data_IF_828151289386
#
_entry.id   IF_828151289386
#
_cell.length_a   1.000
_cell.length_b   1.000
_cell.length_c   1.000
_cell.angle_alpha   90.00
_cell.angle_beta   90.00
_cell.angle_gamma   90.00
#
_symmetry.space_group_name_H-M   'P 1'
#
loop_
_entity.id
_entity.type
_entity.pdbx_description
1 polymer ?
#
# COMPACT_ATOMS: atom_id res chain seq x y z
N UNK A 1 15.18 2.98 15.19
CA UNK A 1 14.56 4.10 13.79
C UNK A 1 13.49 4.80 14.49
N UNK A 2 12.84 5.43 15.55
CA UNK A 2 12.27 6.06 16.63
C UNK A 2 12.17 7.46 15.74
N UNK A 3 10.96 7.34 14.71
CA UNK A 3 10.54 8.52 14.11
C UNK A 3 10.02 8.58 13.29
N UNK A 4 9.59 8.01 12.06
CA UNK A 4 8.10 7.12 11.38
C UNK A 4 7.20 6.57 12.22
N UNK A 5 6.26 6.44 12.31
CA UNK A 5 5.36 6.29 13.27
C UNK A 5 4.33 5.42 11.97
N UNK A 6 4.77 4.53 11.05
CA UNK A 6 4.26 3.72 9.79
C UNK A 6 3.88 2.80 10.16
N UNK A 7 2.56 2.29 9.52
CA UNK A 7 2.33 1.18 9.74
C UNK A 7 2.20 0.29 8.25
N UNK A 8 2.36 -1.01 8.50
CA UNK A 8 2.13 -1.87 7.40
C UNK A 8 0.65 -2.39 7.09
N UNK A 9 -0.32 -2.31 5.84
CA UNK A 9 -1.22 -2.36 5.32
C UNK A 9 -1.60 -3.65 4.18
N UNK A 10 -2.68 -4.08 4.07
CA UNK A 10 -2.94 -4.96 3.00
C UNK A 10 -4.17 -5.41 3.10
N UNK A 11 -4.61 -6.49 2.06
CA UNK A 11 -6.27 -6.94 2.05
C UNK A 11 -6.19 -8.57 2.23
N UNK A 12 -6.66 -9.07 3.15
CA UNK A 12 -7.11 -10.41 3.15
C UNK A 12 -8.58 -10.61 3.01
N UNK A 13 -8.21 -12.26 2.20
CA UNK A 13 -9.32 -12.90 1.75
C UNK A 13 -9.74 -13.92 2.71
N UNK A 14 -11.01 -14.31 3.07
CA UNK A 14 -11.04 -16.18 3.70
C UNK A 14 -12.16 -16.59 2.98
N UNK A 15 -12.19 -17.57 2.65
CA UNK A 15 -13.20 -18.52 2.25
C UNK A 15 -12.76 -20.08 2.78
N UNK A 16 -14.04 -20.07 4.20
CA UNK A 16 -14.04 -21.25 4.54
C UNK A 16 -12.64 -21.02 5.81
N UNK A 17 -12.25 -22.02 5.96
CA UNK A 17 -10.92 -22.45 6.77
C UNK A 17 -9.82 -21.64 5.66
N UNK A 18 -9.74 -21.10 4.38
CA UNK A 18 -8.70 -20.95 3.99
C UNK A 18 -8.48 -19.30 4.08
N UNK A 19 -7.55 -18.81 3.98
CA UNK A 19 -7.21 -17.57 4.10
C UNK A 19 -5.97 -17.28 3.08
N UNK A 20 -6.19 -15.66 2.08
CA UNK A 20 -4.95 -15.47 1.07
C UNK A 20 -5.02 -14.12 1.81
N UNK A 21 -3.51 -13.44 1.21
CA UNK A 21 -3.66 -11.84 1.62
C UNK A 21 -2.40 -11.56 0.69
N UNK A 22 -2.94 -10.14 0.05
CA UNK A 22 -2.08 -9.39 -0.72
C UNK A 22 -1.51 -7.76 0.10
N UNK A 23 -0.44 -7.78 -0.08
CA UNK A 23 0.16 -6.48 0.35
C UNK A 23 1.06 -5.84 -1.02
N UNK A 24 1.55 -4.95 -0.66
CA UNK A 24 2.31 -4.39 -1.56
C UNK A 24 3.19 -3.44 -0.86
N UNK A 25 4.51 -3.85 -1.07
CA UNK A 25 5.81 -3.43 -0.06
C UNK A 25 7.10 -3.45 -0.56
N UNK A 26 8.28 -2.29 -0.27
CA UNK A 26 9.45 -2.79 -0.82
C UNK A 26 10.31 -3.64 -0.63
N UNK A 27 10.98 -4.17 -1.89
CA UNK A 27 11.58 -5.17 -2.27
C UNK A 27 12.38 -6.04 -1.10
N UNK A 28 13.57 -4.40 -0.85
CA UNK A 28 14.52 -5.17 0.20
C UNK A 28 14.01 -4.20 1.76
N UNK A 29 13.51 -3.10 1.65
CA UNK A 29 12.95 -2.62 2.69
C UNK A 29 12.64 -1.02 3.00
N UNK A 30 11.86 -0.43 3.49
CA UNK A 30 11.52 0.85 3.40
C UNK A 30 12.49 1.37 3.59
N UNK A 31 14.13 1.86 4.10
CA UNK A 31 14.72 2.53 4.12
C UNK A 31 15.52 2.51 2.84
N UNK A 32 15.54 1.07 2.93
CA UNK A 32 16.12 1.36 0.80
C UNK A 32 15.83 1.80 -0.02
N UNK A 33 14.28 1.75 0.03
CA UNK A 33 13.29 2.25 -0.79
C UNK A 33 13.26 4.11 -0.78
N UNK A 34 13.95 4.32 0.10
CA UNK A 34 13.20 5.93 0.53
C UNK A 34 14.89 6.74 0.88
N UNK A 35 15.93 5.87 1.12
CA UNK A 35 17.37 6.49 1.36
C UNK A 35 18.07 5.92 -0.34
N UNK A 36 18.73 6.68 -1.20
CA UNK A 36 19.77 5.62 -2.17
C UNK A 36 20.61 5.59 -1.33
N UNK A 37 21.33 4.80 -1.90
CA UNK A 37 22.73 4.29 -1.71
C UNK A 37 23.92 4.92 -2.58
N UNK A 38 25.11 5.89 -1.81
CA UNK A 38 26.13 6.25 -3.35
C UNK A 38 27.21 5.22 -3.36
N UNK A 39 28.04 4.35 -3.98
CA UNK A 39 28.73 3.61 -4.34
C UNK A 39 29.03 4.16 -5.58
N UNK A 40 30.86 4.19 -5.50
CA UNK A 40 31.94 4.62 -6.35
C UNK A 40 31.12 5.57 -7.19
N UNK A 41 30.61 6.74 -6.44
CA UNK A 41 30.09 8.29 -6.72
C UNK A 41 28.64 8.27 -7.35
N UNK A 42 27.99 6.87 -8.08
CA UNK A 42 26.88 6.88 -8.42
C UNK A 42 25.90 6.54 -7.30
N UNK A 43 24.66 7.44 -7.46
CA UNK A 43 23.68 7.61 -6.78
C UNK A 43 22.53 6.07 -7.46
N UNK A 44 22.20 4.96 -6.28
CA UNK A 44 21.62 3.68 -6.78
C UNK A 44 20.23 3.83 -5.78
N UNK A 45 18.85 3.51 -6.52
CA UNK A 45 18.47 3.63 -5.65
C UNK A 45 17.37 2.02 -5.54
N UNK A 46 17.12 1.86 -4.46
CA UNK A 46 16.32 0.34 -4.24
C UNK A 46 15.60 0.37 -4.39
N UNK A 47 14.65 1.16 -4.61
CA UNK A 47 13.06 1.61 -4.23
C UNK A 47 11.97 0.68 -4.92
N UNK A 48 12.65 -0.85 -5.80
CA UNK A 48 11.27 -1.54 -6.48
C UNK A 48 10.40 -2.16 -5.42
N UNK A 49 8.90 -1.97 -5.94
CA UNK A 49 7.58 -2.23 -5.31
C UNK A 49 7.40 -3.59 -5.71
N UNK A 50 6.69 -4.15 -4.67
CA UNK A 50 6.37 -5.90 -5.15
C UNK A 50 4.63 -5.89 -4.61
N UNK A 51 3.98 -6.35 -5.43
CA UNK A 51 2.96 -7.31 -4.79
C UNK A 51 3.30 -8.82 -4.67
N UNK A 52 2.75 -8.77 -3.35
CA UNK A 52 3.05 -9.95 -2.86
C UNK A 52 1.57 -10.92 -2.73
N UNK A 53 1.96 -12.17 -3.01
CA UNK A 53 0.42 -12.70 -2.39
C UNK A 53 0.85 -14.16 -1.61
N UNK A 54 0.47 -13.85 0.14
CA UNK A 54 0.55 -14.65 0.63
C UNK A 54 -0.21 -15.76 0.95
N UNK A 55 -0.25 -17.41 1.76
CA UNK A 55 -1.63 -18.13 2.35
C UNK A 55 -1.02 -18.55 3.11
N UNK A 56 -2.59 -18.60 3.79
CA UNK A 56 -2.38 -19.62 5.29
C UNK A 56 -1.61 -19.01 6.42
N UNK A 57 -1.70 -17.31 6.30
CA UNK A 57 -1.59 -16.19 7.32
C UNK A 57 -2.44 -16.30 8.21
N UNK A 58 -2.32 -15.87 9.86
CA UNK A 58 -3.67 -15.84 10.48
C UNK A 58 -3.86 -14.89 10.81
N UNK A 59 -5.04 -14.03 10.12
CA UNK A 59 -4.88 -12.36 10.51
C UNK A 59 -6.06 -12.81 11.46
N UNK A 60 -6.26 -12.02 12.22
CA UNK A 60 -5.02 -11.37 13.39
C UNK A 60 -4.37 -12.20 13.47
N UNK A 61 -3.23 -12.26 13.47
CA UNK A 61 -1.86 -12.44 14.41
C UNK A 61 -1.70 -11.33 15.70
N UNK A 62 -0.95 -12.45 16.71
CA UNK A 62 -0.02 -11.81 17.97
C UNK A 62 1.07 -11.22 17.68
N UNK A 63 1.68 -11.42 16.29
CA UNK A 63 3.08 -10.45 16.13
C UNK A 63 3.33 -9.53 15.15
N UNK A 64 2.24 -9.73 14.34
CA UNK A 64 2.05 -8.66 13.02
C UNK A 64 1.22 -8.23 12.63
N UNK A 65 0.14 -8.91 12.43
CA UNK A 65 -0.96 -8.63 11.27
C UNK A 65 -1.89 -8.10 12.64
N UNK A 66 -1.89 -7.64 13.91
CA UNK A 66 -2.42 -7.00 15.01
C UNK A 66 -3.94 -6.56 15.09
N UNK A 67 -4.06 -5.94 14.05
CA UNK A 67 -5.29 -5.43 13.15
C UNK A 67 -6.06 -6.19 12.11
N UNK A 68 -7.68 -6.24 12.34
CA UNK A 68 -8.01 -6.95 11.05
C UNK A 68 -9.56 -5.78 11.08
N UNK A 69 -9.91 -5.91 10.22
CA UNK A 69 -11.19 -5.28 9.42
C UNK A 69 -12.19 -6.00 8.27
N UNK A 70 -12.72 -6.29 9.13
CA UNK A 70 -13.97 -6.83 7.74
C UNK A 70 -14.35 -5.73 6.69
N UNK A 71 -14.35 -5.28 5.63
CA UNK A 71 -14.49 -4.51 4.77
C UNK A 71 -16.07 -5.02 3.96
N UNK A 72 -16.50 -5.99 3.91
CA UNK A 72 -17.51 -6.77 3.90
C UNK A 72 -17.55 -8.35 2.60
N UNK A 73 -18.17 -8.87 2.29
CA UNK A 73 -18.40 -10.39 1.51
C UNK A 73 -18.00 -9.72 -0.31
N UNK A 74 -16.93 -10.37 -1.11
CA UNK A 74 -16.89 -10.12 -2.42
C UNK A 74 -17.64 -11.73 -2.91
N UNK A 75 -18.20 -11.69 -4.54
CA UNK A 75 -18.46 -13.21 -4.90
C UNK A 75 -16.83 -13.37 -5.88
N UNK A 76 -16.89 -14.46 -6.83
CA UNK A 76 -15.41 -14.93 -7.10
C UNK A 76 -15.80 -14.07 -8.71
N UNK A 77 -16.34 -13.54 -9.27
CA UNK A 77 -16.32 -12.58 -10.06
C UNK A 77 -15.87 -11.28 -10.04
N UNK A 78 -15.74 -11.09 -8.56
CA UNK A 78 -15.78 -9.69 -8.42
C UNK A 78 -14.41 -9.71 -7.73
N UNK A 79 -13.66 -10.64 -6.85
CA UNK A 79 -12.23 -11.04 -6.83
C UNK A 79 -11.76 -11.33 -7.82
N UNK A 80 -11.72 -11.98 -8.63
CA UNK A 80 -11.31 -12.27 -10.47
C UNK A 80 -10.83 -11.10 -10.83
N UNK A 81 -11.77 -10.11 -11.03
CA UNK A 81 -11.22 -8.97 -11.73
C UNK A 81 -10.49 -8.00 -11.13
N UNK A 82 -10.66 -7.70 -9.20
CA UNK A 82 -9.92 -7.14 -8.90
C UNK A 82 -8.31 -8.08 -8.57
N UNK A 83 -8.39 -9.49 -9.07
CA UNK A 83 -7.00 -9.76 -9.05
C UNK A 83 -6.31 -9.38 -10.56
N UNK A 84 -7.15 -9.44 -11.79
CA UNK A 84 -6.28 -8.88 -12.57
C UNK A 84 -5.79 -7.03 -12.51
N UNK A 85 -6.86 -6.46 -12.07
CA UNK A 85 -6.88 -5.24 -11.84
C UNK A 85 -4.94 -4.81 -10.24
N UNK A 86 -5.21 -6.02 -9.73
CA UNK A 86 -3.81 -5.93 -8.55
C UNK A 86 -2.44 -6.10 -9.42
N UNK A 87 -2.36 -6.90 -10.35
CA UNK A 87 -1.15 -7.29 -11.18
C UNK A 87 -1.43 -6.03 -12.32
N UNK A 88 -2.38 -5.35 -12.55
CA UNK A 88 -1.66 -4.00 -13.45
C UNK A 88 -1.34 -3.02 -12.72
N UNK A 89 -2.04 -2.96 -11.23
CA UNK A 89 -1.53 -1.84 -10.39
C UNK A 89 0.37 -2.40 -9.94
N UNK A 90 0.55 -3.29 -9.98
CA UNK A 90 1.92 -3.14 -9.59
C UNK A 90 2.50 -3.31 -10.66
N UNK A 91 2.30 -3.26 -11.93
CA UNK A 91 3.14 -2.80 -13.31
C UNK A 91 3.06 -1.34 -13.27
N UNK A 92 2.19 -0.97 -12.83
CA UNK A 92 1.91 0.35 -13.19
C UNK A 92 2.76 1.34 -12.24
N UNK A 93 2.63 0.70 -11.45
CA UNK A 93 3.42 1.37 -10.01
C UNK A 93 4.33 0.56 -9.22
N UNK A 94 5.67 0.45 -10.04
CA UNK A 94 6.76 -0.73 -10.02
C UNK A 94 8.32 -0.13 -9.00
N UNK A 95 7.60 1.13 -8.20
CA UNK A 95 8.64 1.59 -7.48
C UNK A 95 7.82 2.09 -5.82
N UNK A 96 8.09 2.04 -4.84
CA UNK A 96 7.90 2.01 -3.64
C UNK A 96 8.29 3.45 -3.37
N UNK A 97 6.87 4.46 -2.85
CA UNK A 97 7.80 5.87 -2.60
C UNK A 97 6.08 6.28 -1.47
N UNK A 98 7.36 6.91 -0.54
CA UNK A 98 6.86 6.80 0.96
C UNK A 98 6.22 8.22 1.00
N UNK A 99 6.60 9.40 0.27
CA UNK A 99 6.63 10.77 0.41
C UNK A 99 5.53 11.30 -0.85
N UNK A 100 4.50 11.87 -0.24
CA UNK A 100 3.95 13.06 -0.78
C UNK A 100 4.70 14.30 -0.59
N UNK A 101 5.17 14.82 -2.24
CA UNK A 101 6.23 16.19 -1.85
C UNK A 101 4.95 17.40 -2.48
N UNK A 102 4.67 17.93 -1.24
CA UNK A 102 3.46 19.57 -1.48
C UNK A 102 4.16 20.62 -1.24
N UNK A 103 3.97 21.40 -2.38
CA UNK A 103 4.50 22.87 -2.21
C UNK A 103 4.35 23.91 -0.87
N UNK A 104 3.70 23.55 -0.04
CA UNK A 104 3.39 24.41 1.14
C UNK A 104 2.59 23.69 2.14
N UNK A 105 2.51 24.46 3.41
CA UNK A 105 1.34 24.13 3.98
C UNK A 105 0.66 25.16 4.14
N UNK A 106 -0.73 25.14 4.49
CA UNK A 106 -1.59 24.07 4.06
C UNK A 106 -1.04 23.71 2.35
N UNK A 107 -1.24 22.70 2.08
CA UNK A 107 -0.75 22.49 0.49
C UNK A 107 -1.87 23.07 -0.14
N UNK A 108 -1.04 23.84 -1.26
CA UNK A 108 -2.55 24.00 -2.87
C UNK A 108 -1.55 23.03 -3.95
N UNK A 109 -0.86 22.21 -4.13
CA UNK A 109 -0.64 21.52 -4.64
C UNK A 109 0.49 20.29 -4.70
N UNK A 110 0.40 18.78 -4.98
CA UNK A 110 0.91 17.80 -4.82
C UNK A 110 2.31 17.56 -6.10
N UNK A 111 3.25 17.65 -6.00
CA UNK A 111 4.47 17.22 -6.77
C UNK A 111 4.71 15.75 -7.41
N UNK A 112 4.52 15.11 -6.38
CA UNK A 112 4.90 13.74 -5.88
C UNK A 112 3.69 13.02 -5.11
N UNK A 113 2.73 12.13 -5.43
CA UNK A 113 2.30 11.24 -4.61
C UNK A 113 2.96 10.11 -4.29
N UNK A 114 2.49 9.76 -2.51
CA UNK A 114 3.08 8.56 -1.90
C UNK A 114 2.41 7.44 -2.86
N UNK A 115 2.76 6.12 -2.83
CA UNK A 115 2.76 5.02 -3.50
C UNK A 115 3.04 4.28 -2.46
N UNK A 116 2.30 3.64 -1.16
CA UNK A 116 2.76 2.71 -0.52
C UNK A 116 1.78 1.65 -0.21
N UNK A 117 1.92 0.56 0.85
CA UNK A 117 1.24 -0.22 0.89
C UNK A 117 -0.44 0.03 1.32
N UNK A 118 -0.80 0.68 2.29
CA UNK A 118 -1.83 1.90 2.52
C UNK A 118 -2.32 2.54 1.26
N UNK A 119 -1.96 3.06 0.06
CA UNK A 119 -2.07 3.45 -1.07
C UNK A 119 -2.67 2.79 -2.17
N UNK A 120 -1.81 1.43 -1.79
CA UNK A 120 -2.73 0.29 -2.75
C UNK A 120 -3.86 -0.38 -1.78
N UNK A 121 -4.17 -0.31 -0.85
CA UNK A 121 -5.13 -0.51 -0.36
C UNK A 121 -6.56 0.37 -0.11
N UNK A 122 -6.33 1.46 -0.29
CA UNK A 122 -7.34 2.33 -0.44
C UNK A 122 -7.62 2.62 -2.13
N UNK A 123 -6.89 2.00 -3.28
CA UNK A 123 -6.86 2.43 -4.74
C UNK A 123 -7.43 1.00 -4.87
N UNK A 124 -7.39 -0.53 -4.24
CA UNK A 124 -7.91 -1.62 -4.28
C UNK A 124 -9.24 -1.90 -3.85
N UNK A 125 -9.54 -1.52 -2.53
CA UNK A 125 -11.19 -0.75 -2.23
C UNK A 125 -11.91 0.05 -3.34
N UNK A 126 -11.55 1.08 -3.80
CA UNK A 126 -11.89 1.86 -4.64
C UNK A 126 -11.94 0.83 -6.12
N UNK A 127 -11.12 -0.14 -6.73
CA UNK A 127 -11.40 -1.12 -7.90
C UNK A 127 -12.59 -2.01 -7.44
N UNK A 128 -11.94 -2.65 -6.32
CA UNK A 128 -13.72 -3.43 -5.87
C UNK A 128 -15.35 -3.08 -5.93
N UNK A 129 -15.05 -1.54 -5.28
CA UNK A 129 -16.58 -1.15 -5.93
C UNK A 129 -16.57 -0.63 -7.07
N UNK A 130 -15.63 -0.65 -7.72
CA UNK A 130 -15.60 -0.51 -9.61
C UNK A 130 -16.37 -1.85 -10.22
N UNK A 131 -16.11 -2.72 -9.48
CA UNK A 131 -15.77 -4.53 -10.11
C UNK A 131 -17.82 -4.47 -9.21
N UNK A 132 -18.44 -4.05 -8.59
CA UNK A 132 -19.72 -3.86 -7.88
C UNK A 132 -19.69 -4.38 -6.46
N UNK A 133 -18.41 -4.70 -5.46
CA UNK A 133 -18.84 -4.73 -4.60
C UNK A 133 -19.32 -3.46 -3.43
N UNK A 134 -19.79 -3.79 -2.34
CA UNK A 134 -20.45 -2.97 -1.57
C UNK A 134 -19.47 -3.20 -0.31
N UNK A 135 -19.07 -2.34 0.04
CA UNK A 135 -18.47 -2.33 1.21
C UNK A 135 -18.93 -1.46 2.56
N UNK A 136 -18.62 -1.73 3.80
CA UNK A 136 -19.13 -0.63 5.03
C UNK A 136 -18.33 0.83 5.17
N UNK A 137 -19.26 1.45 5.01
CA UNK A 137 -18.26 2.77 4.53
C UNK A 137 -18.02 4.31 5.92
N UNK A 138 -18.12 3.41 7.57
CA UNK A 138 -18.32 3.73 8.35
C UNK A 138 -16.81 3.89 9.13
N UNK A 139 -15.99 3.16 8.87
CA UNK A 139 -14.68 3.41 9.35
C UNK A 139 -13.37 3.54 7.96
N UNK A 140 -12.42 5.22 8.29
CA UNK A 140 -11.63 5.15 7.37
C UNK A 140 -10.71 4.16 7.61
N UNK A 141 -9.80 4.04 6.33
CA UNK A 141 -8.77 3.27 6.44
C UNK A 141 -7.71 4.23 6.63
N UNK A 142 -6.47 3.50 7.68
CA UNK A 142 -5.65 4.39 8.02
C UNK A 142 -4.50 4.86 7.25
N UNK A 143 -4.42 6.48 7.09
CA UNK A 143 -3.25 6.68 6.05
C UNK A 143 -1.82 7.07 6.60
N UNK A 144 -0.92 6.50 6.33
CA UNK A 144 0.23 7.06 6.69
C UNK A 144 0.71 8.62 5.89
N UNK A 145 0.59 10.05 6.20
CA UNK A 145 0.87 10.86 5.98
C UNK A 145 2.41 11.13 6.21
N UNK A 146 2.67 10.89 5.25
CA UNK A 146 4.55 11.02 5.23
C UNK A 146 4.74 12.14 4.53
N UNK A 147 4.88 13.62 4.73
CA UNK A 147 4.74 14.80 4.13
C UNK A 147 6.46 15.30 3.87
N UNK A 148 6.54 15.57 2.29
CA UNK A 148 7.73 16.65 2.35
C UNK A 148 7.64 18.70 1.94
N UNK A 149 7.49 18.91 2.20
CA UNK A 149 7.41 20.25 1.42
C UNK A 149 8.75 20.85 1.17
N UNK A 150 8.48 20.99 -0.10
CA UNK A 150 9.10 21.65 -1.65
C UNK A 150 8.59 23.35 -1.82
N UNK A 151 8.75 24.44 -1.57
CA UNK A 151 9.09 25.76 -2.07
C UNK A 151 9.37 25.89 -3.21
N UNK A 152 9.05 26.20 -4.18
CA UNK A 152 9.41 26.42 -5.97
C UNK A 152 10.00 28.03 -5.40
N UNK A 153 10.94 27.71 -6.07
CA UNK A 153 12.69 28.98 -6.09
C UNK A 153 11.92 29.92 -6.89
#
# INVERSE_FOLDING_TARGET
MEGLNGWHSGIAFRTGSHQLYFEYYANISMTAAIIPTIANSELTWSNIAVLGLKENVNIPSEDYWVRSQFLGAVNGTVFNAWCCWAATYARKYPRYQLFNVLDRWPPTKTHIYADTCVDFVHRAKAAFETFGARFNSLMPVQHDWVNLYAASE
#
